data_IF_860934529621
#
_entry.id   IF_860934529621
#
_cell.length_a   1.000
_cell.length_b   1.000
_cell.length_c   1.000
_cell.angle_alpha   90.00
_cell.angle_beta   90.00
_cell.angle_gamma   90.00
#
_symmetry.space_group_name_H-M   'P 1'
#
loop_
_entity.id
_entity.type
_entity.pdbx_description
1 polymer ?
#
# COMPACT_ATOMS: atom_id res chain seq x y z
N UNK A 1 -22.69 -11.85 27.25
CA UNK A 1 -21.97 -11.93 27.55
C UNK A 1 -20.44 -12.69 26.69
N UNK A 2 -20.59 -12.40 25.40
CA UNK A 2 -19.29 -13.28 24.79
C UNK A 2 -18.80 -11.94 23.62
N UNK A 3 -19.53 -10.75 23.65
CA UNK A 3 -18.87 -9.90 22.52
C UNK A 3 -17.60 -9.16 23.28
N UNK A 4 -17.18 -8.75 24.28
CA UNK A 4 -16.46 -8.07 24.75
C UNK A 4 -14.98 -8.95 24.84
N UNK A 5 -15.24 -10.07 24.99
CA UNK A 5 -13.75 -11.11 25.02
C UNK A 5 -13.37 -11.38 23.51
N UNK A 6 -14.22 -10.61 22.50
CA UNK A 6 -13.09 -10.77 21.44
C UNK A 6 -12.98 -9.19 21.28
N UNK A 7 -13.29 -8.49 21.79
CA UNK A 7 -12.63 -6.98 21.58
C UNK A 7 -11.39 -6.94 22.31
N UNK A 8 -11.44 -7.81 23.18
CA UNK A 8 -10.41 -8.08 24.37
C UNK A 8 -8.54 -8.22 23.77
N UNK A 9 -9.42 -9.63 22.69
CA UNK A 9 -8.27 -10.18 21.82
C UNK A 9 -7.57 -9.62 20.61
N UNK A 10 -8.66 -8.85 19.93
CA UNK A 10 -7.79 -7.77 19.02
C UNK A 10 -7.24 -6.51 19.53
N UNK A 11 -7.30 -6.09 20.48
CA UNK A 11 -6.64 -5.15 20.85
C UNK A 11 -5.12 -5.56 21.68
N UNK A 12 -4.92 -6.68 22.26
CA UNK A 12 -3.77 -7.73 22.36
C UNK A 12 -3.08 -7.82 21.52
N UNK A 13 -3.95 -8.21 20.06
CA UNK A 13 -3.07 -8.37 18.65
C UNK A 13 -2.35 -7.05 17.90
N UNK A 14 -2.96 -5.94 18.48
CA UNK A 14 -2.88 -4.63 17.69
C UNK A 14 -1.41 -4.18 18.94
N UNK A 15 -1.78 -4.83 20.13
CA UNK A 15 -0.29 -4.31 20.78
C UNK A 15 1.08 -4.86 20.51
N UNK A 16 0.76 -6.47 20.29
CA UNK A 16 1.39 -7.33 20.44
C UNK A 16 2.15 -7.02 19.04
N UNK A 17 1.14 -6.33 17.89
CA UNK A 17 1.69 -6.49 16.35
C UNK A 17 2.88 -4.74 16.79
N UNK A 18 2.55 -3.71 17.26
CA UNK A 18 3.16 -2.90 17.83
C UNK A 18 4.19 -3.03 18.69
N UNK A 19 4.69 -4.17 19.24
CA UNK A 19 5.85 -4.59 19.89
C UNK A 19 6.55 -5.13 19.36
N UNK A 20 6.61 -5.94 17.74
CA UNK A 20 6.76 -6.55 16.80
C UNK A 20 7.57 -5.36 15.84
N UNK A 21 6.97 -4.75 15.62
CA UNK A 21 7.46 -3.11 15.23
C UNK A 21 8.67 -2.72 15.13
N UNK A 22 9.29 -2.95 16.26
CA UNK A 22 10.11 -2.26 17.64
C UNK A 22 11.00 -3.24 17.53
N UNK A 23 11.07 -4.64 17.17
CA UNK A 23 12.09 -5.24 17.72
C UNK A 23 12.75 -5.91 16.07
N UNK A 24 13.83 -6.49 16.05
CA UNK A 24 15.02 -6.20 15.07
C UNK A 24 15.01 -7.25 14.01
N UNK A 25 14.73 -8.69 15.01
CA UNK A 25 14.10 -9.91 14.39
C UNK A 25 12.73 -10.08 13.85
N UNK A 26 11.77 -9.62 13.56
CA UNK A 26 10.87 -9.56 12.74
C UNK A 26 10.38 -8.72 11.45
N UNK A 27 12.03 -7.71 11.01
CA UNK A 27 12.22 -6.79 10.42
C UNK A 27 12.45 -7.69 9.18
N UNK A 28 13.54 -8.95 9.32
CA UNK A 28 13.41 -9.31 8.16
C UNK A 28 12.48 -10.76 7.46
N UNK A 29 11.61 -11.01 8.25
CA UNK A 29 11.03 -11.49 8.33
C UNK A 29 9.53 -11.04 7.18
N UNK A 30 9.29 -9.63 7.74
CA UNK A 30 8.39 -8.42 7.44
C UNK A 30 8.82 -8.04 5.92
N UNK A 31 10.30 -7.64 5.77
CA UNK A 31 10.75 -7.51 4.30
C UNK A 31 10.40 -8.64 3.75
N UNK A 32 10.94 -9.85 3.91
CA UNK A 32 10.53 -10.66 2.81
C UNK A 32 9.15 -11.09 2.88
N UNK A 33 8.11 -11.09 3.00
CA UNK A 33 6.59 -10.54 2.81
C UNK A 33 6.23 -9.98 1.82
N UNK A 34 6.74 -8.59 2.62
CA UNK A 34 6.36 -7.02 1.38
C UNK A 34 7.09 -7.58 -0.15
N UNK A 35 8.41 -7.77 0.13
CA UNK A 35 9.16 -8.03 -1.23
C UNK A 35 8.32 -9.11 -2.34
N UNK A 36 7.89 -9.88 -1.16
CA UNK A 36 6.94 -11.25 -2.11
C UNK A 36 5.87 -10.42 -2.92
N UNK A 37 5.28 -9.61 -2.15
CA UNK A 37 3.75 -9.06 -2.52
C UNK A 37 3.91 -7.57 -3.93
N UNK A 38 4.82 -7.49 -3.59
CA UNK A 38 5.47 -6.05 -4.63
C UNK A 38 5.20 -6.33 -6.16
N UNK A 39 5.72 -7.58 -6.90
CA UNK A 39 5.69 -7.82 -8.06
C UNK A 39 4.23 -8.13 -8.18
N UNK A 40 3.54 -8.70 -7.40
CA UNK A 40 2.07 -8.73 -7.64
C UNK A 40 0.98 -7.84 -7.80
N UNK A 41 1.70 -6.83 -6.62
CA UNK A 41 0.99 -5.16 -6.78
C UNK A 41 1.21 -4.42 -8.31
N UNK A 42 2.34 -4.56 -8.83
CA UNK A 42 2.46 -3.89 -9.98
C UNK A 42 2.01 -4.38 -11.06
N UNK A 43 1.62 -5.91 -11.43
CA UNK A 43 0.74 -6.19 -12.40
C UNK A 43 -0.36 -5.99 -12.46
N UNK A 44 -0.74 -5.89 -11.27
CA UNK A 44 -2.54 -5.21 -10.92
C UNK A 44 -2.77 -3.90 -11.35
N UNK A 45 -1.79 -3.12 -11.16
CA UNK A 45 -1.70 -1.88 -10.73
C UNK A 45 -1.70 -1.29 -12.96
N UNK A 46 -0.40 -1.86 -13.31
CA UNK A 46 -0.01 -2.13 -14.97
C UNK A 46 -1.51 -1.69 -15.81
N UNK A 47 -2.59 -2.53 -15.68
CA UNK A 47 -3.55 -1.66 -16.80
C UNK A 47 -3.98 -0.13 -16.28
N UNK A 48 -4.26 0.17 -15.29
CA UNK A 48 -5.09 1.48 -14.88
C UNK A 48 -3.67 2.78 -14.61
N UNK A 49 -2.91 2.42 -13.86
CA UNK A 49 -1.52 3.08 -13.28
C UNK A 49 -0.25 2.63 -13.87
N UNK A 50 -0.12 2.79 -14.89
CA UNK A 50 1.34 1.89 -15.43
C UNK A 50 2.60 2.76 -14.92
N UNK A 51 2.24 3.93 -14.99
CA UNK A 51 3.49 5.11 -13.72
C UNK A 51 3.47 3.99 -12.75
N UNK A 52 2.73 4.04 -11.86
CA UNK A 52 2.39 3.59 -10.28
C UNK A 52 3.16 2.46 -10.55
N UNK A 53 2.57 1.22 -11.44
CA UNK A 53 3.42 -0.19 -11.28
C UNK A 53 4.57 -0.05 -11.71
N UNK A 54 5.63 0.92 -12.47
CA UNK A 54 6.70 1.04 -12.91
C UNK A 54 7.47 1.84 -10.98
N UNK A 55 7.04 2.60 -10.49
CA UNK A 55 7.64 2.74 -9.56
C UNK A 55 7.32 1.57 -7.95
N UNK A 56 6.04 0.74 -7.96
CA UNK A 56 6.37 -0.52 -7.51
C UNK A 56 7.55 -1.25 -7.79
N UNK A 57 7.61 -1.34 -9.21
CA UNK A 57 8.83 -2.55 -9.82
C UNK A 57 10.19 -1.58 -9.07
N UNK A 58 10.47 -0.50 -9.35
CA UNK A 58 11.56 -0.01 -8.70
C UNK A 58 11.66 0.28 -7.35
N UNK A 59 10.76 0.15 -6.41
CA UNK A 59 11.13 0.08 -5.07
C UNK A 59 11.34 -1.68 -4.55
N UNK A 60 10.75 -2.35 -5.56
CA UNK A 60 11.35 -3.99 -5.33
C UNK A 60 12.85 -3.96 -5.38
N UNK A 61 13.37 -3.29 -6.74
CA UNK A 61 14.79 -3.71 -7.19
C UNK A 61 15.29 -2.83 -6.44
N UNK A 62 15.00 -1.55 -6.01
CA UNK A 62 15.95 -0.81 -5.25
C UNK A 62 16.05 -1.22 -3.96
N UNK A 63 15.13 -2.39 -3.20
CA UNK A 63 15.06 -2.64 -1.93
C UNK A 63 16.44 -4.34 -2.03
N UNK A 64 16.75 -4.63 -3.28
CA UNK A 64 16.70 -6.03 -3.35
C UNK A 64 18.13 -5.96 -3.51
N UNK A 65 18.81 -4.94 -4.16
CA UNK A 65 20.18 -4.89 -4.96
C UNK A 65 21.48 -4.26 -3.88
N UNK A 66 22.34 -4.94 -3.98
CA UNK A 66 23.81 -4.51 -3.45
C UNK A 66 24.01 -4.24 -1.91
N UNK A 67 23.28 -2.91 -1.30
CA UNK A 67 23.40 -2.21 -0.29
C UNK A 67 23.28 -3.11 1.05
N UNK A 68 23.93 -2.48 2.26
CA UNK A 68 23.71 -2.79 3.48
C UNK A 68 22.32 -2.88 4.13
N UNK A 69 22.17 -4.35 4.63
CA UNK A 69 20.88 -4.25 4.93
C UNK A 69 19.80 -3.19 5.63
N UNK A 70 20.73 -2.68 6.30
CA UNK A 70 20.09 -0.70 6.80
C UNK A 70 19.10 -0.10 5.74
N UNK A 71 20.43 0.07 4.37
CA UNK A 71 19.90 0.74 3.51
C UNK A 71 18.69 0.23 2.73
N UNK A 72 18.92 -1.04 2.21
CA UNK A 72 17.72 -1.81 1.95
C UNK A 72 16.18 -1.27 2.90
N UNK A 73 16.53 -1.72 4.23
CA UNK A 73 15.32 -1.19 4.70
C UNK A 73 14.99 0.35 4.78
N UNK A 74 15.50 1.25 4.42
CA UNK A 74 15.26 2.67 4.47
C UNK A 74 14.81 2.79 2.95
N UNK A 75 15.95 2.48 1.73
CA UNK A 75 14.51 2.41 0.58
C UNK A 75 13.85 1.76 0.51
N UNK A 76 13.08 0.79 0.37
CA UNK A 76 11.65 -0.21 0.95
C UNK A 76 10.68 1.08 1.32
N UNK A 77 11.27 1.16 2.56
CA UNK A 77 10.16 2.19 3.65
C UNK A 77 10.02 3.72 3.03
N UNK A 78 11.11 4.23 2.53
CA UNK A 78 10.86 5.31 1.68
C UNK A 78 10.15 5.16 0.36
N UNK A 79 10.36 3.90 -0.86
CA UNK A 79 9.77 3.33 -2.01
C UNK A 79 8.41 3.48 -1.45
N UNK A 80 7.68 2.85 -0.59
CA UNK A 80 6.57 2.41 -0.34
C UNK A 80 5.86 3.71 0.12
N UNK A 81 6.65 4.35 1.14
CA UNK A 81 5.82 5.92 1.35
C UNK A 81 5.25 6.68 0.10
N UNK A 82 6.22 6.92 -0.99
CA UNK A 82 5.95 7.25 -2.22
C UNK A 82 4.80 6.49 -3.41
N UNK A 83 4.93 5.29 -2.84
CA UNK A 83 3.83 4.52 -3.56
C UNK A 83 2.55 4.48 -3.16
N UNK A 84 2.32 4.69 -1.90
CA UNK A 84 1.33 5.27 -1.18
C UNK A 84 0.58 6.82 -1.51
N UNK A 85 1.75 7.74 -1.45
CA UNK A 85 1.06 8.65 -1.99
C UNK A 85 0.64 8.76 -2.96
N UNK A 86 1.26 8.57 -4.02
CA UNK A 86 0.73 8.10 -5.71
C UNK A 86 -0.21 7.59 -5.92
N UNK A 87 -0.70 6.76 -5.16
CA UNK A 87 -2.16 5.80 -5.09
C UNK A 87 -2.98 6.76 -4.59
N UNK A 88 -2.82 7.70 -3.16
CA UNK A 88 -3.77 8.58 -2.99
C UNK A 88 -4.36 9.73 -4.01
N UNK A 89 -3.04 10.36 -4.58
CA UNK A 89 -3.07 11.01 -5.29
C UNK A 89 -4.06 10.49 -6.59
N UNK A 90 -3.90 8.80 -7.05
CA UNK A 90 -4.59 8.66 -8.40
C UNK A 90 -6.36 8.37 -8.07
N UNK A 91 -5.96 7.95 -6.80
CA UNK A 91 -7.88 8.15 -6.21
C UNK A 91 -8.17 8.75 -6.02
N UNK A 92 -7.83 10.19 -5.65
CA UNK A 92 -8.27 11.24 -5.76
C UNK A 92 -8.84 11.77 -7.22
N UNK A 93 -7.84 11.92 -8.09
CA UNK A 93 -8.24 12.05 -9.66
C UNK A 93 -9.17 11.02 -10.48
N UNK A 94 -9.26 10.17 -10.10
CA UNK A 94 -10.13 8.54 -10.17
C UNK A 94 -11.61 9.16 -9.77
N UNK A 95 -11.51 9.54 -8.24
CA UNK A 95 -12.99 9.99 -7.90
C UNK A 95 -13.23 11.07 -8.82
N UNK A 96 -12.48 12.29 -9.30
CA UNK A 96 -12.74 13.48 -9.05
C UNK A 96 -13.66 13.49 -11.01
N UNK A 97 -12.57 12.53 -11.36
CA UNK A 97 -13.36 12.12 -13.10
C UNK A 97 -14.67 11.32 -13.13
N UNK A 98 -14.90 11.02 -12.21
CA UNK A 98 -15.74 9.66 -11.93
C UNK A 98 -17.10 10.06 -11.86
N UNK A 99 -17.03 11.40 -10.71
CA UNK A 99 -18.14 11.86 -9.86
C UNK A 99 -18.46 12.87 -11.00
N UNK A 100 -17.82 13.54 -12.07
CA UNK A 100 -18.09 14.64 -12.83
C UNK A 100 -18.83 13.91 -13.94
N UNK A 101 -19.10 12.73 -14.21
CA UNK A 101 -20.06 12.01 -15.42
C UNK A 101 -21.39 11.65 -14.64
N UNK A 102 -20.99 11.23 -13.37
CA UNK A 102 -22.66 11.12 -12.90
C UNK A 102 -23.56 12.48 -12.57
N UNK A 103 -22.48 13.08 -12.81
CA UNK A 103 -23.55 14.67 -12.86
C UNK A 103 -23.82 14.91 -14.02
N UNK A 104 -23.33 14.52 -14.77
CA UNK A 104 -23.66 14.95 -16.60
C UNK A 104 -25.12 14.38 -17.03
N UNK A 105 -24.87 13.47 -16.75
CA UNK A 105 -25.96 12.28 -17.44
C UNK A 105 -27.84 12.69 -16.83
N UNK A 106 -27.93 13.17 -16.05
CA UNK A 106 -28.65 13.56 -15.30
C UNK A 106 -29.16 15.31 -15.83
N UNK A 107 -28.62 15.89 -17.06
CA UNK A 107 -29.10 17.11 -17.62
C UNK A 107 -29.74 16.96 -18.88
N UNK A 108 -29.20 15.71 -19.27
CA UNK A 108 -30.01 15.54 -20.54
C UNK A 108 -31.26 15.13 -20.93
N UNK A 109 -32.14 14.71 -19.75
CA UNK A 109 -33.72 14.15 -20.24
C UNK A 109 -34.28 15.27 -19.37
N UNK A 110 -34.81 16.05 -20.18
CA UNK A 110 -36.14 17.08 -19.70
C UNK A 110 -36.56 17.12 -21.43
N UNK A 111 -37.31 16.54 -21.89
CA UNK A 111 -38.56 16.54 -23.04
C UNK A 111 -39.32 17.80 -22.71
#
# INVERSE_FOLDING_TARGET
>A
MHSARRAERGALGVERWAWSAISREERSTFLSNIKRQLPHLSEMLKAQFGMIADQVMQTSLSSSRGASEQIRVRSLREGVAQVKTALEIAIAHVKERHDLDAAKDDSGSKQ
#
